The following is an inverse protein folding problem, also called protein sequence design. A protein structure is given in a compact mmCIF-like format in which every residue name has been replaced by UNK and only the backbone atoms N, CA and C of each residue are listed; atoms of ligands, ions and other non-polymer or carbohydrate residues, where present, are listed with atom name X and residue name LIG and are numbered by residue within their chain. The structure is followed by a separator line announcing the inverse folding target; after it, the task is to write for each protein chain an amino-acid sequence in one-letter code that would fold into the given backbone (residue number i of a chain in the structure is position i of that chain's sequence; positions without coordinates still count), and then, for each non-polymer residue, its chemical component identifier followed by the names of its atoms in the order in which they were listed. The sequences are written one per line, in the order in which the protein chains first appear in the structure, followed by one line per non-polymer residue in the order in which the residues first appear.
data_IF_882496490119
#
_entry.id   IF_882496490119
#
_cell.length_a   1.000
_cell.length_b   1.000
_cell.length_c   1.000
_cell.angle_alpha   90.00
_cell.angle_beta   90.00
_cell.angle_gamma   90.00
#
_symmetry.space_group_name_H-M   'P 1'
#
loop_
_entity.id
_entity.type
_entity.pdbx_description
1 polymer ?
#
# COMPACT_ATOMS: atom_id res chain seq x y z
N UNK A 1 -9.59 -1.35 -10.09
CA UNK A 1 -7.81 -1.02 -10.32
C UNK A 1 -7.49 -2.62 -9.65
N UNK A 2 -6.47 -2.73 -10.71
CA UNK A 2 -5.01 -4.30 -10.31
C UNK A 2 -4.01 -3.83 -10.55
N UNK A 3 -3.58 -3.33 -9.06
CA UNK A 3 -1.86 -3.06 -8.72
C UNK A 3 -1.45 -4.38 -9.64
N UNK A 4 -0.53 -4.03 -10.11
CA UNK A 4 0.41 -5.06 -10.89
C UNK A 4 1.84 -4.85 -11.16
N UNK A 5 3.41 -5.51 -11.04
CA UNK A 5 4.43 -4.62 -11.32
C UNK A 5 4.54 -5.42 -12.90
N UNK A 6 5.22 -4.73 -13.90
CA UNK A 6 5.49 -4.79 -15.28
C UNK A 6 7.13 -5.25 -15.44
N UNK A 7 7.49 -6.28 -15.36
CA UNK A 7 9.13 -6.81 -15.60
C UNK A 7 8.78 -6.79 -17.28
N UNK A 8 10.06 -6.26 -17.74
CA UNK A 8 10.50 -6.25 -18.75
C UNK A 8 11.63 -7.50 -19.05
N UNK A 9 11.57 -8.31 -19.89
CA UNK A 9 12.67 -9.43 -20.31
C UNK A 9 13.87 -8.82 -20.94
N UNK A 10 15.17 -8.50 -20.56
CA UNK A 10 15.79 -8.23 -21.60
C UNK A 10 16.26 -8.93 -22.42
N UNK A 11 15.97 -10.28 -22.43
CA UNK A 11 16.76 -11.50 -23.14
C UNK A 11 15.95 -12.12 -23.56
N UNK A 12 14.91 -12.16 -24.00
CA UNK A 12 13.31 -12.69 -24.49
C UNK A 12 13.66 -12.31 -26.35
N UNK A 13 13.73 -13.69 -26.90
CA UNK A 13 13.46 -14.21 -28.33
C UNK A 13 12.54 -13.05 -28.58
N UNK A 14 11.40 -12.46 -28.44
CA UNK A 14 10.73 -11.63 -28.51
C UNK A 14 10.06 -10.70 -27.47
N UNK A 15 9.90 -9.90 -27.91
CA UNK A 15 9.67 -8.78 -26.78
C UNK A 15 8.56 -9.18 -25.60
N UNK A 16 8.79 -9.11 -24.40
CA UNK A 16 8.26 -10.09 -23.65
C UNK A 16 8.26 -9.05 -22.52
N UNK A 17 7.09 -9.35 -21.50
CA UNK A 17 6.62 -8.52 -20.15
C UNK A 17 6.01 -9.72 -19.30
N UNK A 18 6.49 -9.85 -18.13
CA UNK A 18 6.38 -10.62 -16.99
C UNK A 18 5.04 -10.05 -16.50
N UNK A 19 4.03 -10.08 -16.13
CA UNK A 19 3.02 -9.29 -15.04
C UNK A 19 2.23 -10.06 -14.14
N UNK A 20 3.36 -9.04 -12.92
CA UNK A 20 3.15 -10.02 -11.46
C UNK A 20 1.85 -9.29 -10.61
N UNK A 21 0.72 -9.92 -10.60
CA UNK A 21 -0.83 -9.70 -9.73
C UNK A 21 -0.68 -10.53 -8.75
N UNK A 22 -1.85 -10.05 -7.84
CA UNK A 22 -2.46 -10.91 -7.05
C UNK A 22 -3.16 -12.31 -7.71
N UNK A 23 -2.58 -13.16 -6.76
CA UNK A 23 -3.11 -14.60 -7.35
C UNK A 23 -4.57 -14.65 -7.83
N UNK A 24 -5.48 -13.86 -7.00
CA UNK A 24 -6.50 -13.63 -6.72
C UNK A 24 -7.69 -12.94 -7.88
N UNK A 25 -6.71 -12.10 -8.63
CA UNK A 25 -7.37 -11.32 -10.25
C UNK A 25 -6.48 -11.76 -11.00
N UNK A 26 -6.29 -12.60 -11.47
CA UNK A 26 -5.34 -12.89 -12.19
C UNK A 26 -6.20 -13.70 -13.77
N UNK A 27 -6.90 -14.33 -13.16
CA UNK A 27 -8.00 -14.96 -14.26
C UNK A 27 -9.02 -13.48 -14.99
N UNK A 28 -9.41 -13.24 -14.08
CA UNK A 28 -9.96 -12.03 -14.29
C UNK A 28 -8.89 -10.62 -14.98
N UNK A 29 -7.98 -10.38 -14.48
CA UNK A 29 -7.38 -9.57 -15.76
C UNK A 29 -7.13 -10.20 -16.81
N UNK A 30 -6.41 -11.47 -17.07
CA UNK A 30 -6.38 -11.99 -18.50
C UNK A 30 -7.25 -11.93 -19.20
N UNK A 31 -8.71 -12.16 -18.96
CA UNK A 31 -9.96 -11.43 -19.67
C UNK A 31 -10.38 -10.70 -19.80
N UNK A 32 -9.89 -9.85 -18.55
CA UNK A 32 -10.10 -8.12 -18.97
C UNK A 32 -8.94 -7.95 -20.39
N UNK A 33 -7.84 -7.88 -20.27
CA UNK A 33 -7.02 -7.53 -21.27
C UNK A 33 -7.25 -8.01 -22.42
N UNK A 34 -7.41 -9.58 -22.48
CA UNK A 34 -8.05 -10.42 -24.02
C UNK A 34 -8.87 -9.66 -24.85
N UNK A 35 -9.78 -8.86 -23.81
CA UNK A 35 -10.66 -8.06 -24.41
C UNK A 35 -10.53 -6.98 -25.77
N UNK A 36 -9.08 -6.44 -24.87
CA UNK A 36 -8.62 -4.91 -25.70
C UNK A 36 -7.39 -5.73 -27.10
N UNK A 37 -7.30 -6.88 -27.16
CA UNK A 37 -6.37 -7.44 -27.95
C UNK A 37 -7.03 -7.56 -29.56
N UNK A 38 -7.30 -6.30 -29.75
CA UNK A 38 -8.17 -6.06 -31.20
C UNK A 38 -7.28 -5.90 -32.55
N UNK A 39 -7.39 -7.24 -32.92
CA UNK A 39 -6.23 -7.39 -34.11
C UNK A 39 -5.05 -6.90 -33.70
N UNK A 40 -3.77 -7.09 -32.24
CA UNK A 40 -2.89 -6.87 -32.15
C UNK A 40 -2.13 -8.05 -31.81
N UNK A 41 -0.99 -8.05 -32.52
CA UNK A 41 -0.79 -9.43 -32.47
C UNK A 41 0.95 -9.70 -31.20
N UNK A 42 -0.14 -10.01 -30.26
CA UNK A 42 0.58 -10.75 -28.82
C UNK A 42 0.33 -11.58 -28.31
N UNK A 43 0.54 -12.70 -27.28
CA UNK A 43 0.10 -13.79 -26.86
C UNK A 43 0.00 -13.46 -25.39
N UNK A 44 -0.98 -13.86 -24.61
CA UNK A 44 -1.06 -13.82 -23.54
C UNK A 44 -0.99 -15.30 -22.69
N UNK A 45 -0.06 -15.37 -21.86
CA UNK A 45 -0.28 -16.97 -21.30
C UNK A 45 -0.10 -17.09 -19.88
N UNK A 46 -0.78 -17.60 -18.71
CA UNK A 46 -0.56 -17.59 -17.92
C UNK A 46 0.89 -18.30 -17.30
N UNK A 47 1.74 -17.79 -16.76
CA UNK A 47 3.10 -18.48 -16.43
C UNK A 47 3.65 -18.49 -15.02
N UNK A 48 2.24 -18.42 -14.38
CA UNK A 48 2.36 -18.68 -12.76
C UNK A 48 2.89 -19.97 -12.07
N UNK A 49 3.07 -20.91 -12.62
CA UNK A 49 3.67 -22.27 -12.49
C UNK A 49 5.42 -22.53 -12.95
N UNK A 50 5.57 -21.28 -13.55
CA UNK A 50 6.85 -21.17 -13.91
C UNK A 50 8.07 -20.20 -13.42
N UNK A 51 7.39 -19.44 -12.45
CA UNK A 51 7.74 -18.81 -11.56
C UNK A 51 7.46 -18.57 -10.26
N UNK A 52 8.31 -18.24 -9.48
CA UNK A 52 8.60 -18.27 -7.57
C UNK A 52 8.73 -16.78 -7.60
N UNK A 53 7.86 -15.88 -6.93
CA UNK A 53 7.84 -14.40 -6.51
C UNK A 53 8.59 -14.26 -5.29
N UNK A 54 9.54 -13.12 -5.14
CA UNK A 54 10.19 -13.27 -3.79
C UNK A 54 10.43 -11.78 -3.23
N UNK A 55 10.55 -11.42 -2.31
CA UNK A 55 10.88 -10.28 -2.05
C UNK A 55 12.47 -10.22 -0.92
N UNK A 56 13.65 -9.62 -1.35
CA UNK A 56 14.63 -9.50 -0.62
C UNK A 56 14.42 -7.81 -0.35
N UNK A 57 14.25 -8.01 1.16
CA UNK A 57 14.69 -6.47 1.57
C UNK A 57 15.42 -6.89 2.98
N UNK A 58 16.02 -5.30 3.31
CA UNK A 58 16.91 -5.01 4.47
C UNK A 58 18.17 -4.85 3.97
N UNK A 59 19.12 -5.02 4.89
CA UNK A 59 20.54 -4.99 4.79
C UNK A 59 21.29 -5.32 4.33
N UNK A 60 21.12 -6.66 3.92
CA UNK A 60 21.68 -7.85 3.36
C UNK A 60 22.40 -7.41 1.79
N UNK A 61 23.29 -7.36 1.34
CA UNK A 61 23.63 -7.25 -0.04
C UNK A 61 23.03 -9.07 -0.57
N UNK A 62 21.94 -8.26 -1.87
CA UNK A 62 21.98 -9.14 -2.85
C UNK A 62 22.74 -9.62 -3.92
N UNK A 63 23.60 -10.71 -4.15
CA UNK A 63 24.38 -11.42 -4.89
C UNK A 63 23.37 -11.46 -6.29
N UNK A 64 23.60 -10.33 -7.40
CA UNK A 64 22.91 -10.03 -8.64
C UNK A 64 23.58 -11.42 -9.46
N UNK A 65 25.10 -11.67 -9.16
CA UNK A 65 25.32 -12.94 -10.04
C UNK A 65 24.89 -14.30 -9.84
N UNK A 66 24.55 -14.42 -8.51
CA UNK A 66 24.48 -15.29 -8.17
C UNK A 66 23.02 -15.96 -9.00
N UNK A 67 21.76 -14.65 -8.59
CA UNK A 67 20.69 -15.08 -9.65
C UNK A 67 20.88 -14.76 -10.67
N UNK A 68 21.51 -14.32 -11.16
CA UNK A 68 21.67 -14.66 -12.64
C UNK A 68 22.01 -16.02 -13.50
N UNK A 69 23.10 -16.58 -12.26
CA UNK A 69 23.50 -18.23 -12.80
C UNK A 69 22.17 -18.87 -12.58
N UNK A 70 21.02 -18.82 -12.01
CA UNK A 70 19.48 -19.42 -11.58
C UNK A 70 18.58 -18.96 -12.83
N UNK A 71 19.20 -17.84 -13.60
CA UNK A 71 18.22 -17.64 -14.60
C UNK A 71 17.21 -16.65 -13.75
N UNK A 72 17.58 -16.26 -13.15
CA UNK A 72 16.68 -15.21 -12.04
C UNK A 72 16.61 -14.03 -12.75
N UNK A 73 15.20 -13.19 -12.16
CA UNK A 73 15.71 -11.47 -12.45
C UNK A 73 15.50 -11.07 -11.56
N UNK A 74 16.16 -9.94 -10.97
CA UNK A 74 16.03 -9.30 -9.89
C UNK A 74 15.69 -7.78 -10.38
N UNK A 75 15.30 -6.69 -9.74
CA UNK A 75 14.04 -5.71 -10.35
C UNK A 75 14.72 -5.20 -8.60
N UNK A 76 14.70 -4.18 -8.76
CA UNK A 76 14.47 -2.77 -7.45
C UNK A 76 12.77 -2.72 -7.37
N UNK A 77 12.29 -3.02 -6.22
CA UNK A 77 11.46 -2.50 -6.00
C UNK A 77 11.07 -0.99 -5.63
N UNK A 78 10.42 -0.29 -6.33
CA UNK A 78 10.16 1.39 -6.63
C UNK A 78 9.48 2.03 -5.76
N UNK A 79 8.49 1.04 -5.12
CA UNK A 79 7.24 1.48 -4.41
C UNK A 79 7.68 2.34 -2.75
N UNK A 80 9.13 2.07 -2.48
CA UNK A 80 9.55 2.67 -1.39
C UNK A 80 11.36 2.42 -1.49
N UNK A 81 12.13 3.02 -1.17
CA UNK A 81 13.66 3.01 -0.50
C UNK A 81 13.63 1.81 0.28
N UNK A 82 13.05 1.31 1.14
CA UNK A 82 13.05 0.25 2.00
C UNK A 82 12.28 -1.05 1.28
N UNK A 83 11.66 -0.70 0.53
CA UNK A 83 11.05 -2.97 -0.23
C UNK A 83 12.24 -3.61 -0.94
N UNK A 84 13.54 -2.69 -1.06
CA UNK A 84 15.01 -3.73 -1.59
C UNK A 84 14.43 -4.67 -3.22
N UNK A 85 14.29 -5.49 -3.37
CA UNK A 85 14.27 -6.14 -4.45
C UNK A 85 13.49 -7.10 -4.56
N UNK A 86 12.72 -7.06 -6.34
CA UNK A 86 11.40 -8.17 -6.03
C UNK A 86 12.62 -8.78 -7.44
N UNK A 87 12.25 -10.80 -6.94
CA UNK A 87 12.75 -11.51 -7.64
C UNK A 87 11.89 -12.63 -8.29
N UNK A 88 12.09 -12.82 -9.33
CA UNK A 88 11.74 -13.91 -10.09
C UNK A 88 12.40 -14.92 -10.16
N UNK A 89 12.36 -16.01 -9.53
CA UNK A 89 13.31 -17.25 -9.18
C UNK A 89 12.20 -18.50 -10.52
N UNK A 90 12.87 -18.94 -11.49
CA UNK A 90 12.05 -20.33 -11.95
C UNK A 90 12.21 -20.89 -11.07
N UNK A 91 10.84 -21.50 -11.40
CA UNK A 91 10.29 -22.74 -9.94
C UNK A 91 11.31 -24.16 -10.58
N UNK A 92 12.24 -24.46 -11.34
CA UNK A 92 13.38 -25.47 -11.16
C UNK A 92 14.24 -25.14 -9.77
N UNK A 93 14.43 -23.96 -9.23
CA UNK A 93 15.47 -23.56 -8.07
C UNK A 93 14.12 -23.23 -6.84
N UNK A 94 15.25 -23.21 -5.70
CA UNK A 94 14.22 -22.88 -4.70
C UNK A 94 14.84 -21.98 -3.69
N UNK A 95 13.54 -21.34 -3.16
CA UNK A 95 14.37 -20.20 -1.99
C UNK A 95 15.48 -20.54 -0.85
N UNK A 96 15.76 -21.99 -0.45
CA UNK A 96 16.53 -22.37 0.29
C UNK A 96 17.94 -22.34 -0.69
N UNK A 97 17.93 -22.30 -1.81
CA UNK A 97 19.43 -21.85 -3.04
C UNK A 97 19.71 -20.37 -2.49
N UNK A 98 19.07 -19.59 -2.44
CA UNK A 98 19.71 -18.36 -2.14
C UNK A 98 20.31 -17.96 -0.32
N UNK A 99 21.31 -17.90 -0.63
CA UNK A 99 21.96 -17.60 0.87
C UNK A 99 21.65 -16.42 1.83
N UNK A 100 20.22 -16.00 1.61
CA UNK A 100 20.07 -15.09 2.67
C UNK A 100 18.71 -15.86 3.77
N UNK A 101 18.39 -15.09 4.92
CA UNK A 101 17.41 -15.22 5.78
C UNK A 101 16.23 -15.38 5.47
N UNK A 102 15.36 -16.26 5.47
CA UNK A 102 13.91 -16.64 5.17
C UNK A 102 13.62 -15.90 6.01
N UNK A 103 12.11 -15.00 5.46
CA UNK A 103 11.57 -14.48 6.23
C UNK A 103 9.86 -14.77 6.16
N UNK A 104 8.90 -15.14 6.66
CA UNK A 104 7.61 -16.06 6.85
C UNK A 104 6.72 -14.15 5.64
N UNK A 105 5.81 -14.77 5.16
CA UNK A 105 4.51 -13.80 4.65
C UNK A 105 4.22 -13.01 5.35
N UNK A 106 4.36 -13.40 6.94
CA UNK A 106 3.52 -11.99 7.90
C UNK A 106 4.58 -11.30 7.95
N UNK A 107 5.74 -11.45 7.86
CA UNK A 107 7.28 -10.77 8.67
C UNK A 107 7.15 -10.01 7.04
N UNK A 108 6.89 -10.49 6.18
CA UNK A 108 6.97 -9.29 4.72
C UNK A 108 5.89 -8.37 5.09
N UNK A 109 4.24 -8.90 5.38
CA UNK A 109 3.18 -8.47 5.78
C UNK A 109 3.51 -7.07 7.10
N UNK A 110 4.23 -7.18 7.70
CA UNK A 110 4.41 -6.60 8.47
C UNK A 110 5.58 -5.40 8.05
N UNK A 111 6.66 -5.60 7.24
CA UNK A 111 7.28 -4.74 6.57
C UNK A 111 6.87 -4.04 6.09
N UNK A 112 5.85 -4.17 4.81
CA UNK A 112 5.53 -3.85 4.15
C UNK A 112 4.25 -2.54 4.64
N UNK A 113 3.61 -2.94 5.71
CA UNK A 113 2.68 -2.31 6.51
C UNK A 113 3.53 -0.98 7.62
N UNK A 114 4.80 -1.32 7.64
CA UNK A 114 5.35 -0.62 7.90
C UNK A 114 6.27 0.72 7.30
N UNK A 115 6.01 0.46 5.66
CA UNK A 115 6.44 1.03 4.78
C UNK A 115 4.82 2.44 4.58
N UNK A 116 4.15 2.28 4.71
CA UNK A 116 2.86 2.56 4.27
C UNK A 116 2.67 1.85 2.58
N UNK A 117 3.19 0.93 2.60
CA UNK A 117 3.25 0.34 0.99
C UNK A 117 1.57 -0.63 0.44
N UNK A 118 0.42 -0.42 0.11
CA UNK A 118 -0.63 -0.99 -0.23
C UNK A 118 -0.22 -2.02 -1.19
N UNK A 119 -0.91 -3.25 -1.24
CA UNK A 119 -0.65 -4.36 -1.91
C UNK A 119 -1.55 -5.29 -2.00
N UNK A 120 -2.21 -5.55 -3.20
CA UNK A 120 -3.15 -7.22 -3.67
C UNK A 120 -4.34 -6.67 -3.22
N UNK A 121 -5.37 -7.37 -3.82
CA UNK A 121 -6.76 -7.35 -3.49
C UNK A 121 -7.56 -6.63 -2.06
N UNK A 122 -6.75 -7.04 -0.37
CA UNK A 122 -7.04 -6.65 0.20
C UNK A 122 -7.04 -5.25 0.61
N UNK A 123 -6.11 -4.60 -0.01
CA UNK A 123 -5.87 -3.29 0.51
C UNK A 123 -6.23 -2.50 -1.13
N UNK A 124 -6.30 -2.85 -2.03
CA UNK A 124 -6.21 -2.23 -3.72
C UNK A 124 -7.82 -2.86 -3.83
N UNK A 125 -8.79 -2.81 -3.67
CA UNK A 125 -10.11 -3.24 -4.50
C UNK A 125 -10.13 -2.83 -5.81
N UNK A 126 -10.58 -4.05 -6.07
CA UNK A 126 -10.52 -3.86 -7.54
C UNK A 126 -12.39 -3.39 -8.05
N UNK A 127 -12.01 -1.57 -8.74
CA UNK A 127 -13.19 -1.44 -9.53
C UNK A 127 -13.55 -0.11 -8.30
N UNK A 128 -13.24 -0.27 -7.18
CA UNK A 128 -13.73 1.09 -6.05
C UNK A 128 -12.19 1.66 -5.58
N UNK A 129 -11.15 0.86 -5.38
CA UNK A 129 -10.01 1.85 -5.57
C UNK A 129 -9.38 2.77 -6.44
N UNK A 130 -9.05 4.05 -6.16
CA UNK A 130 -8.39 5.30 -6.60
C UNK A 130 -7.24 5.03 -7.05
N UNK A 131 -6.39 5.10 -7.74
CA UNK A 131 -5.16 5.52 -7.93
C UNK A 131 -4.01 6.15 -7.06
N UNK A 132 -4.32 7.73 -6.55
CA UNK A 132 -4.06 8.56 -6.08
C UNK A 132 -4.33 8.71 -4.49
N UNK A 133 -5.57 7.59 -4.32
CA UNK A 133 -5.81 7.58 -3.23
C UNK A 133 -4.65 6.03 -2.61
N UNK A 134 -4.81 5.24 -3.37
CA UNK A 134 -3.74 4.10 -3.11
C UNK A 134 -2.22 4.54 -3.55
N UNK A 135 -2.03 5.90 -3.46
CA UNK A 135 -0.70 6.50 -3.39
C UNK A 135 0.40 5.83 -4.65
N UNK A 136 -0.34 5.24 -5.81
CA UNK A 136 0.24 4.59 -7.18
C UNK A 136 0.79 6.07 -7.40
N UNK A 137 0.66 6.93 -7.47
CA UNK A 137 1.60 7.90 -8.09
C UNK A 137 2.60 8.32 -7.09
N UNK A 138 2.42 8.11 -5.74
CA UNK A 138 4.09 7.81 -4.96
C UNK A 138 4.89 6.29 -5.36
N UNK A 139 4.69 5.90 -5.54
CA UNK A 139 4.96 4.92 -6.07
C UNK A 139 5.34 4.37 -7.34
N UNK A 140 5.36 5.29 -8.02
CA UNK A 140 5.90 5.66 -9.63
C UNK A 140 5.20 4.43 -10.77
N UNK A 141 3.58 4.18 -10.22
CA UNK A 141 2.78 3.28 -10.30
C UNK A 141 1.94 3.95 -11.76
N UNK A 142 1.94 5.59 -11.95
CA UNK A 142 0.98 6.45 -12.69
C UNK A 142 2.52 7.55 -13.37
N UNK A 143 2.32 7.49 -14.53
CA UNK A 143 3.33 8.76 -15.74
C UNK A 143 2.22 9.38 -15.92
N UNK A 144 2.14 10.62 -15.70
CA UNK A 144 1.15 11.91 -16.62
C UNK A 144 1.96 12.66 -17.39
N UNK A 145 3.35 11.86 -18.24
CA UNK A 145 3.63 12.07 -19.34
C UNK A 145 3.66 11.21 -20.59
N UNK A 146 3.11 9.78 -20.61
CA UNK A 146 2.61 9.29 -21.27
C UNK A 146 1.53 9.39 -22.05
N UNK A 147 1.45 8.67 -23.49
CA UNK A 147 0.28 8.73 -24.28
C UNK A 147 -0.93 8.13 -24.03
N UNK A 148 -1.90 8.06 -24.06
CA UNK A 148 -3.67 7.52 -24.11
C UNK A 148 -3.66 6.23 -23.26
N UNK A 149 -4.23 6.21 -22.07
CA UNK A 149 -4.10 4.97 -21.20
C UNK A 149 -5.98 4.99 -20.61
N UNK A 150 -6.81 4.08 -20.31
CA UNK A 150 -7.95 3.73 -19.88
C UNK A 150 -7.78 4.71 -18.48
N UNK A 151 -8.85 5.32 -17.74
CA UNK A 151 -8.91 6.21 -17.08
C UNK A 151 -7.83 7.10 -16.65
N UNK A 152 -7.30 7.38 -17.69
CA UNK A 152 -6.53 8.56 -17.59
C UNK A 152 -7.17 9.79 -17.20
N UNK A 153 -8.37 10.46 -17.43
CA UNK A 153 -8.82 11.68 -17.77
C UNK A 153 -8.59 12.08 -16.10
N UNK A 154 -9.74 11.08 -15.69
CA UNK A 154 -9.79 11.12 -14.13
C UNK A 154 -8.72 11.34 -13.51
N UNK A 155 -7.66 10.39 -13.65
CA UNK A 155 -6.70 10.19 -12.82
C UNK A 155 -5.92 11.43 -13.03
N UNK A 156 -5.45 11.84 -14.68
CA UNK A 156 -5.00 13.21 -14.24
C UNK A 156 -5.64 14.33 -13.48
N UNK A 157 -6.86 14.91 -14.20
CA UNK A 157 -7.96 15.48 -13.66
C UNK A 157 -7.50 15.51 -12.01
N UNK A 158 -7.66 14.97 -11.24
CA UNK A 158 -7.04 14.49 -10.06
C UNK A 158 -6.13 14.93 -9.35
N UNK A 159 -4.67 14.39 -9.87
CA UNK A 159 -3.43 14.79 -9.79
C UNK A 159 -3.26 16.36 -10.23
N UNK A 160 -3.81 16.74 -11.04
CA UNK A 160 -3.02 18.14 -11.69
C UNK A 160 -3.97 19.45 -10.71
N UNK A 161 -5.54 19.02 -10.52
CA UNK A 161 -6.38 20.30 -9.87
C UNK A 161 -5.87 19.47 -7.71
N UNK A 162 -4.82 19.09 -7.51
CA UNK A 162 -4.47 18.91 -6.17
C UNK A 162 -5.29 18.65 -5.21
N UNK A 163 -6.88 17.96 -5.66
CA UNK A 163 -7.51 17.63 -4.86
C UNK A 163 -7.81 15.97 -4.04
N UNK A 164 -6.56 15.38 -4.05
CA UNK A 164 -6.19 14.26 -3.34
C UNK A 164 -6.65 14.46 -2.18
N UNK A 165 -7.60 14.05 -1.36
CA UNK A 165 -8.13 14.39 0.05
C UNK A 165 -8.06 12.89 1.22
N UNK A 166 -7.88 11.88 0.15
CA UNK A 166 -7.42 10.77 1.15
C UNK A 166 -6.58 10.20 0.33
N UNK A 167 -5.78 9.93 1.65
CA UNK A 167 -4.89 8.30 1.18
C UNK A 167 -4.52 7.11 1.92
N UNK A 168 -4.10 6.28 1.70
CA UNK A 168 -3.57 4.95 1.99
C UNK A 168 -2.62 5.30 2.75
N UNK A 169 -3.07 4.93 4.57
CA UNK A 169 -1.55 5.43 5.17
C UNK A 169 -1.24 4.37 6.38
N UNK A 170 -0.25 4.07 6.79
CA UNK A 170 0.27 2.63 7.82
C UNK A 170 -0.30 3.96 9.16
N UNK A 171 -0.61 2.49 9.78
CA UNK A 171 -1.56 3.05 10.87
C UNK A 171 -0.93 1.97 12.40
N UNK A 172 -1.04 2.61 13.50
CA UNK A 172 -0.99 2.00 14.94
C UNK A 172 -2.29 2.14 15.22
N UNK A 173 -3.05 1.06 16.32
CA UNK A 173 -3.77 0.34 16.77
C UNK A 173 -3.53 0.72 18.33
N UNK A 174 -4.61 1.15 19.45
CA UNK A 174 -4.30 0.81 20.79
C UNK A 174 -6.01 0.92 21.25
N UNK A 175 -5.94 -0.22 22.48
CA UNK A 175 -6.83 -0.15 22.96
C UNK A 175 -7.40 1.16 23.75
N UNK A 176 -5.90 2.06 24.65
CA UNK A 176 -6.55 2.55 25.12
C UNK A 176 -5.93 4.36 24.09
N UNK A 177 -6.53 5.45 24.92
CA UNK A 177 -6.10 6.48 24.40
C UNK A 177 -4.52 6.99 24.83
N UNK A 178 -3.83 6.95 23.83
CA UNK A 178 -2.44 7.27 23.51
C UNK A 178 -2.08 8.28 23.19
N UNK A 179 -1.15 9.16 23.53
CA UNK A 179 -0.51 10.22 22.82
C UNK A 179 0.34 9.85 22.08
N UNK A 180 0.85 9.60 20.80
CA UNK A 180 2.09 9.47 20.34
C UNK A 180 2.37 10.58 20.11
N UNK A 181 3.97 11.40 19.84
CA UNK A 181 4.58 12.49 19.54
C UNK A 181 4.91 11.90 18.16
N UNK A 182 4.25 12.14 17.16
CA UNK A 182 5.21 12.23 15.84
C UNK A 182 6.08 13.69 15.90
N UNK A 183 7.11 13.09 15.09
CA UNK A 183 7.96 11.70 14.50
C UNK A 183 8.09 10.53 15.53
N UNK A 184 7.04 9.45 15.71
CA UNK A 184 8.39 8.20 16.22
C UNK A 184 7.81 7.50 15.58
N UNK A 185 8.80 6.15 15.37
CA UNK A 185 8.20 4.78 14.38
C UNK A 185 7.26 4.02 15.08
N UNK A 186 6.20 2.95 13.94
CA UNK A 186 5.61 2.44 14.86
C UNK A 186 6.20 1.09 15.10
N UNK A 187 5.84 1.16 16.62
CA UNK A 187 6.06 -0.11 17.17
C UNK A 187 5.04 -1.46 17.13
N UNK A 188 5.45 -2.53 16.76
CA UNK A 188 5.13 -3.31 16.71
C UNK A 188 5.02 -4.20 17.68
N UNK A 189 3.79 -4.73 18.23
CA UNK A 189 3.60 -5.82 19.34
C UNK A 189 2.70 -7.14 18.89
N UNK A 190 3.61 -7.76 18.88
CA UNK A 190 2.99 -9.13 18.49
C UNK A 190 2.35 -10.05 19.68
N UNK A 191 2.28 -9.18 20.78
CA UNK A 191 1.96 -9.55 22.29
C UNK A 191 0.92 -9.35 22.97
N UNK A 192 -0.06 -8.21 21.90
CA UNK A 192 -1.42 -7.66 22.22
C UNK A 192 -1.99 -8.21 21.17
N UNK A 193 -3.02 -9.12 21.20
CA UNK A 193 -4.31 -9.26 20.96
C UNK A 193 -5.42 -8.95 20.93
N UNK A 194 -5.52 -8.13 19.88
CA UNK A 194 -6.12 -7.21 19.49
C UNK A 194 -7.33 -7.51 18.81
N UNK A 195 -8.80 -7.93 18.87
CA UNK A 195 -9.70 -8.06 17.41
C UNK A 195 -9.43 -6.44 16.65
N UNK A 196 -8.95 -7.32 15.86
CA UNK A 196 -9.10 -6.31 14.33
C UNK A 196 -10.31 -6.32 14.00
N UNK A 197 -10.93 -5.10 13.60
CA UNK A 197 -11.81 -4.37 12.51
C UNK A 197 -11.86 -5.31 11.17
N UNK A 198 -13.13 -5.25 11.04
CA UNK A 198 -13.47 -6.20 9.47
C UNK A 198 -12.86 -5.03 8.23
N UNK A 199 -12.29 -4.94 7.20
CA UNK A 199 -12.15 -4.81 5.82
C UNK A 199 -13.12 -4.03 5.64
N UNK A 200 -13.23 -2.29 5.53
CA UNK A 200 -13.97 -1.31 5.51
C UNK A 200 -14.45 -0.60 6.53
N UNK A 201 -14.70 -1.17 7.81
CA UNK A 201 -14.83 -0.14 8.76
C UNK A 201 -14.52 1.11 9.01
N UNK A 202 -15.77 1.52 9.40
CA UNK A 202 -15.35 3.69 9.12
C UNK A 202 -14.44 3.89 10.31
N UNK A 203 -13.46 4.67 10.31
CA UNK A 203 -12.42 5.18 11.01
C UNK A 203 -13.42 6.81 11.46
N UNK A 204 -13.53 7.01 12.39
CA UNK A 204 -13.93 7.79 13.20
C UNK A 204 -13.35 9.14 13.50
N UNK A 205 -13.49 10.56 13.07
CA UNK A 205 -13.12 11.88 13.55
C UNK A 205 -13.60 12.18 15.21
N UNK A 206 -13.13 12.14 16.04
CA UNK A 206 -13.76 12.32 17.50
C UNK A 206 -13.13 13.71 18.01
N UNK A 207 -14.36 14.72 19.04
CA UNK A 207 -13.18 15.71 19.37
C UNK A 207 -13.05 14.45 21.35
N UNK A 208 -12.36 15.17 21.63
CA UNK A 208 -11.87 14.69 23.16
C UNK A 208 -13.21 15.61 23.75
N UNK A 209 -14.21 14.62 24.62
CA UNK A 209 -15.44 15.08 26.06
C UNK A 209 -14.57 16.08 26.70
N UNK A 210 -14.39 17.31 26.73
CA UNK A 210 -14.09 18.22 28.31
C UNK A 210 -15.43 17.46 29.04
N UNK A 211 -14.74 16.75 30.58
CA UNK A 211 -15.17 16.59 31.31
C UNK A 211 -16.66 17.85 32.31
N UNK A 212 -17.49 18.06 31.59
CA UNK A 212 -18.53 19.03 32.71
C UNK A 212 -19.40 18.71 31.66
N UNK A 213 -20.86 18.17 32.82
CA UNK A 213 -22.21 18.05 33.37
C UNK A 213 -23.09 18.21 31.99
N UNK A 214 -23.48 17.05 32.45
CA UNK A 214 -24.91 16.19 31.78
C UNK A 214 -25.86 17.12 30.90
N UNK A 215 -25.48 16.93 29.69
CA UNK A 215 -26.41 16.63 28.20
C UNK A 215 -26.09 15.37 27.57
N UNK A 216 -26.31 14.26 27.58
CA UNK A 216 -25.83 13.21 26.57
C UNK A 216 -26.60 13.55 25.02
N UNK A 217 -25.98 13.88 24.71
CA UNK A 217 -25.67 14.31 22.81
C UNK A 217 -24.10 13.69 22.45
N UNK A 218 -23.64 12.47 21.95
CA UNK A 218 -22.53 11.84 21.41
C UNK A 218 -21.98 13.36 21.06
N UNK A 219 -20.73 13.33 21.54
CA UNK A 219 -19.50 14.29 20.76
C UNK A 219 -19.41 13.85 19.14
N UNK A 220 -19.89 14.99 18.14
CA UNK A 220 -19.83 15.25 17.01
C UNK A 220 -18.80 14.28 16.27
N UNK A 221 -18.53 12.96 15.77
CA UNK A 221 -18.06 12.14 15.55
C UNK A 221 -17.87 12.60 13.53
N UNK A 222 -17.55 12.70 13.05
CA UNK A 222 -17.10 12.86 11.60
C UNK A 222 -16.37 11.30 11.12
N UNK A 223 -16.61 10.95 9.57
CA UNK A 223 -16.37 10.43 8.91
C UNK A 223 -14.48 10.65 8.55
N UNK A 224 -14.01 9.63 8.78
CA UNK A 224 -12.33 9.99 8.53
C UNK A 224 -12.04 9.29 7.27
N UNK A 225 -12.48 7.97 7.00
CA UNK A 225 -11.85 7.17 6.67
C UNK A 225 -12.08 6.27 6.68
N UNK A 226 -11.56 4.36 5.69
CA UNK A 226 -11.64 3.04 6.14
C UNK A 226 -10.75 2.69 6.72
N UNK A 227 -10.67 1.38 7.35
CA UNK A 227 -10.05 0.75 7.83
C UNK A 227 -9.59 -0.85 6.42
N UNK A 228 -8.39 -0.75 6.01
CA UNK A 228 -8.51 -1.72 4.92
C UNK A 228 -8.11 -3.22 5.31
N UNK A 229 -6.96 -3.16 6.26
CA UNK A 229 -6.11 -4.83 6.86
C UNK A 229 -5.25 -4.35 7.79
N UNK A 230 -4.96 -5.26 8.75
CA UNK A 230 -4.41 -4.88 9.71
C UNK A 230 -3.58 -7.04 10.71
N UNK A 231 -2.44 -6.59 11.18
CA UNK A 231 -1.98 -7.29 11.84
C UNK A 231 -1.46 -6.86 13.08
N UNK A 232 -1.60 -7.64 13.96
CA UNK A 232 -1.14 -7.37 15.59
C UNK A 232 -1.67 -5.91 15.72
N UNK A 233 -1.06 -4.76 16.01
CA UNK A 233 -1.46 -3.90 16.52
C UNK A 233 -0.98 -2.34 14.97
N UNK A 234 -1.13 -2.58 14.15
CA UNK A 234 -0.30 -2.10 13.22
C UNK A 234 -1.33 -2.49 11.77
N UNK A 235 -1.70 -1.55 10.80
CA UNK A 235 -2.09 -1.85 9.59
C UNK A 235 -2.04 -0.77 8.72
N UNK A 236 -2.86 -0.90 7.60
CA UNK A 236 -3.45 0.37 6.66
C UNK A 236 -5.08 0.79 6.42
N UNK A 237 -4.99 2.55 6.71
CA UNK A 237 -6.08 2.68 6.59
C UNK A 237 -6.64 3.70 5.21
N UNK A 238 -7.28 3.75 4.81
CA UNK A 238 -7.13 4.71 3.66
C UNK A 238 -8.20 6.08 4.55
N UNK A 239 -7.03 7.36 4.98
CA UNK A 239 -7.58 8.17 5.41
C UNK A 239 -7.38 9.72 5.00
N UNK A 240 -8.54 10.64 5.38
CA UNK A 240 -8.58 12.08 5.04
C UNK A 240 -7.11 12.68 5.62
N UNK A 241 -6.52 13.24 4.88
CA UNK A 241 -5.30 14.45 5.36
C UNK A 241 -5.40 15.28 6.48
N UNK A 242 -6.32 15.84 5.77
CA UNK A 242 -6.82 16.81 6.79
C UNK A 242 -7.38 16.86 8.01
N UNK A 243 -7.65 15.33 8.51
CA UNK A 243 -7.89 15.22 9.34
C UNK A 243 -7.05 14.31 10.41
N UNK A 244 -5.97 13.41 9.81
CA UNK A 244 -5.14 13.07 10.14
C UNK A 244 -3.99 14.14 10.80
N UNK A 245 -3.86 15.30 9.88
CA UNK A 245 -3.10 16.71 10.53
C UNK A 245 -3.29 16.66 11.67
N UNK A 246 -4.82 17.29 12.03
CA UNK A 246 -5.75 17.37 12.65
C UNK A 246 -5.45 16.45 13.99
N UNK A 247 -5.66 15.19 14.02
CA UNK A 247 -5.37 14.00 15.03
C UNK A 247 -3.75 14.00 15.76
N UNK A 248 -2.66 14.49 14.85
CA UNK A 248 -1.37 14.57 15.03
C UNK A 248 -0.75 15.99 15.86
N UNK A 249 -1.61 16.74 15.83
CA UNK A 249 -1.52 17.59 16.70
C UNK A 249 -1.11 17.84 18.14
N UNK A 250 -0.15 18.51 18.18
CA UNK A 250 0.54 18.42 19.83
C UNK A 250 -0.56 19.34 21.13
N UNK A 251 -1.30 19.31 20.59
CA UNK A 251 -2.65 21.11 21.34
C UNK A 251 -3.20 19.84 22.39
N UNK A 252 -3.25 20.38 24.06
CA UNK A 252 -4.69 19.07 24.48
C UNK A 252 -5.78 19.14 24.07
N UNK A 253 -6.07 18.12 24.14
CA UNK A 253 -7.83 18.03 23.60
C UNK A 253 -8.00 18.14 21.92
N UNK A 254 -6.58 17.80 21.23
CA UNK A 254 -6.76 17.58 19.79
C UNK A 254 -7.86 16.15 19.59
N UNK A 255 -8.49 16.20 18.53
CA UNK A 255 -9.11 15.12 17.66
C UNK A 255 -8.56 13.68 17.97
N UNK A 256 -8.85 12.95 17.54
CA UNK A 256 -8.51 11.29 17.95
C UNK A 256 -9.13 10.78 16.30
N UNK A 257 -8.96 9.69 16.16
CA UNK A 257 -9.52 8.82 15.14
C UNK A 257 -9.20 7.40 16.28
N UNK A 258 -10.76 6.90 15.67
CA UNK A 258 -11.32 5.63 16.32
C UNK A 258 -11.93 4.75 15.46
N UNK A 259 -11.49 3.54 15.18
CA UNK A 259 -12.60 2.49 14.80
C UNK A 259 -13.27 1.85 16.31
N UNK A 260 -14.29 0.60 16.05
CA UNK A 260 -14.86 -0.02 17.04
C UNK A 260 -14.30 -1.17 16.53
N UNK A 261 -13.93 -2.13 17.39
CA UNK A 261 -13.34 -3.60 17.35
C UNK A 261 -14.78 -4.30 17.18
N UNK A 262 -14.55 -5.48 16.81
CA UNK A 262 -15.35 -6.34 16.64
C UNK A 262 -16.11 -6.82 17.78
N UNK A 263 -15.89 -6.29 19.36
CA UNK A 263 -16.41 -6.55 20.35
C UNK A 263 -17.38 -5.21 21.05
N UNK A 264 -16.96 -4.33 20.04
CA UNK A 264 -17.33 -2.91 20.30
C UNK A 264 -16.80 -1.76 21.15
N UNK A 265 -15.86 -2.64 21.66
CA UNK A 265 -14.24 -2.03 22.02
C UNK A 265 -14.17 -0.76 21.16
N UNK A 266 -13.73 0.32 21.88
CA UNK A 266 -13.04 1.60 21.17
C UNK A 266 -11.51 1.26 20.79
N UNK A 267 -11.16 0.95 19.47
CA UNK A 267 -9.92 1.64 19.40
C UNK A 267 -9.47 2.91 18.70
N UNK A 268 -7.82 3.00 19.27
CA UNK A 268 -7.36 4.83 18.91
C UNK A 268 -6.57 4.31 17.84
N UNK A 269 -6.88 4.95 16.93
CA UNK A 269 -5.69 4.95 15.76
C UNK A 269 -5.15 6.33 15.53
N UNK A 270 -3.59 5.62 15.27
CA UNK A 270 -2.58 6.94 14.93
C UNK A 270 -2.01 6.20 13.70
N UNK A 271 -2.15 7.74 12.72
CA UNK A 271 -1.71 7.67 11.33
C UNK A 271 -0.39 8.13 11.19
N UNK A 272 0.46 7.64 10.40
CA UNK A 272 1.71 7.81 10.07
C UNK A 272 2.07 8.23 8.80
N UNK A 273 2.22 9.52 8.44
CA UNK A 273 3.43 9.90 6.65
C UNK A 273 4.52 9.41 6.90
N UNK A 274 4.64 8.20 5.76
CA UNK A 274 5.65 7.63 5.45
C UNK A 274 7.19 8.38 5.03
N UNK A 275 8.20 8.70 5.75
CA UNK A 275 9.24 9.35 5.48
C UNK A 275 9.37 9.66 3.91
N UNK A 276 9.29 8.36 2.95
CA UNK A 276 9.31 8.80 1.66
C UNK A 276 8.58 9.31 0.74
N UNK A 277 7.53 9.86 1.21
CA UNK A 277 6.37 10.52 0.46
C UNK A 277 7.04 11.90 0.46
N UNK A 278 8.18 12.36 0.83
CA UNK A 278 8.64 13.93 0.99
C UNK A 278 9.73 14.14 0.17
N UNK A 279 10.05 13.34 -0.47
CA UNK A 279 11.58 13.17 -1.52
C UNK A 279 10.96 13.02 -2.99
N UNK A 280 10.94 14.60 -3.57
CA UNK A 280 10.84 15.13 -4.72
C UNK A 280 10.06 14.31 -5.61
N UNK A 281 9.30 13.35 -5.25
CA UNK A 281 8.60 12.39 -6.74
C UNK A 281 7.36 13.32 -7.14
N UNK A 282 7.19 14.65 -6.61
CA UNK A 282 6.05 15.36 -7.07
C UNK A 282 6.58 16.59 -7.66
N UNK A 283 7.54 16.50 -8.51
CA UNK A 283 7.90 17.81 -9.50
C UNK A 283 6.25 17.95 -10.24
N UNK A 284 5.66 18.78 -9.87
CA UNK A 284 4.64 19.64 -10.79
C UNK A 284 5.37 20.22 -11.82
N UNK A 285 4.60 19.76 -13.26
CA UNK A 285 5.62 20.70 -14.04
C UNK A 285 5.54 22.07 -13.69
N UNK A 286 6.35 22.78 -13.49
CA UNK A 286 6.43 24.04 -13.32
C UNK A 286 5.76 24.85 -14.40
N UNK A 287 4.24 25.79 -13.99
CA UNK A 287 3.50 26.47 -15.01
C UNK A 287 4.38 27.61 -15.31
N UNK A 288 4.52 27.74 -17.14
CA UNK A 288 5.44 28.28 -17.49
C UNK A 288 3.88 29.32 -17.48
N UNK A 289 4.63 30.55 -17.19
CA UNK A 289 2.58 31.65 -17.69
C UNK A 289 3.72 31.83 -18.98
#
# INVERSE_FOLDING_TARGET
MADAFLHLIPYAREPSILVEVDKCISTDLIAFVKRFKLRSKFQINDVSDAWDVMQLYGNAQVDLDMLNLYGAYAFRDVRSPEMGWRVLLPKKHTEQEIPLKNATDVDYTIHRMLQGVPEGSKEIHMGSSLPLESCIDYMHGVDFRKGCYIGQELTARTFFTGLVRKRIMPISLDPNPCHHSSPAPINVDTSMNLALPDSGADVRFVMPQKSDVSTSQPGRSRSAGKFLSGIHNIGLALLRLEQVDKSNSEEAGHPRLVLEAPDGSPLYLHAYRPSWWDSETLQKPNGSN
#
